data_IF_017198813855
#
_entry.id   IF_017198813855
#
_cell.length_a   1.000
_cell.length_b   1.000
_cell.length_c   1.000
_cell.angle_alpha   90.00
_cell.angle_beta   90.00
_cell.angle_gamma   90.00
#
_symmetry.space_group_name_H-M   'P 1'
#
loop_
_entity.id
_entity.type
_entity.pdbx_description
1 polymer ?
#
# COMPACT_ATOMS: atom_id res chain seq x y z
N UNK A 1 -23.35 2.90 -34.30
CA UNK A 1 -24.46 2.30 -33.18
C UNK A 1 -23.00 1.82 -32.17
N UNK A 2 -23.67 2.57 -30.67
CA UNK A 2 -22.97 2.50 -28.95
C UNK A 2 -22.88 0.47 -29.25
N UNK A 3 -21.73 0.38 -29.09
CA UNK A 3 -22.01 -1.31 -28.47
C UNK A 3 -22.69 -1.11 -26.96
N UNK A 4 -23.34 -2.48 -27.25
CA UNK A 4 -24.30 -2.18 -25.57
C UNK A 4 -23.43 -3.55 -25.41
N UNK A 5 -22.67 -2.86 -24.11
CA UNK A 5 -22.30 -4.33 -23.14
C UNK A 5 -23.17 -5.23 -22.70
N UNK A 6 -22.75 -6.71 -22.37
CA UNK A 6 -23.13 -8.03 -22.12
C UNK A 6 -23.02 -7.99 -20.67
N UNK A 7 -23.53 -8.77 -19.33
CA UNK A 7 -23.55 -9.12 -18.27
C UNK A 7 -22.55 -9.35 -17.90
N UNK A 8 -21.60 -10.29 -18.99
CA UNK A 8 -20.37 -10.88 -19.18
C UNK A 8 -19.26 -10.22 -18.72
N UNK A 9 -19.47 -8.86 -19.94
CA UNK A 9 -18.27 -7.69 -19.88
C UNK A 9 -18.52 -6.99 -18.43
N UNK A 10 -19.18 -7.24 -17.67
CA UNK A 10 -19.28 -6.52 -16.56
C UNK A 10 -18.32 -7.11 -15.35
N UNK A 11 -18.05 -8.08 -15.56
CA UNK A 11 -17.10 -8.53 -14.77
C UNK A 11 -15.75 -8.44 -14.85
N UNK A 12 -15.32 -8.58 -15.97
CA UNK A 12 -14.06 -7.74 -16.77
C UNK A 12 -13.66 -6.57 -16.63
N UNK A 13 -14.80 -5.75 -16.38
CA UNK A 13 -14.89 -4.47 -16.34
C UNK A 13 -14.89 -3.98 -14.74
N UNK A 14 -15.38 -4.59 -13.90
CA UNK A 14 -14.93 -4.23 -12.39
C UNK A 14 -13.92 -4.89 -11.94
N UNK A 15 -13.38 -5.76 -12.59
CA UNK A 15 -11.60 -6.38 -12.42
C UNK A 15 -10.88 -5.48 -12.31
N UNK A 16 -11.00 -4.63 -13.84
CA UNK A 16 -9.98 -3.62 -14.27
C UNK A 16 -10.28 -2.38 -13.17
N UNK A 17 -11.43 -2.27 -13.19
CA UNK A 17 -12.01 -0.68 -12.17
C UNK A 17 -11.43 -0.63 -10.64
N UNK A 18 -11.35 -2.12 -10.28
CA UNK A 18 -10.59 -2.45 -8.79
C UNK A 18 -9.35 -2.51 -9.29
N UNK A 19 -8.82 -3.10 -10.04
CA UNK A 19 -7.21 -2.86 -10.64
C UNK A 19 -6.19 -1.54 -10.31
N UNK A 20 -7.42 -0.74 -11.44
CA UNK A 20 -6.79 0.89 -11.40
C UNK A 20 -7.33 1.64 -10.20
N UNK A 21 -8.44 1.50 -8.70
CA UNK A 21 -8.51 2.04 -8.02
C UNK A 21 -7.31 1.42 -7.17
N UNK A 22 -7.17 0.42 -6.68
CA UNK A 22 -5.88 -0.15 -5.99
C UNK A 22 -4.69 0.60 -6.52
N UNK A 23 -4.21 0.69 -7.85
CA UNK A 23 -2.83 1.11 -8.14
C UNK A 23 -2.47 2.99 -7.62
N UNK A 24 -3.83 3.55 -7.77
CA UNK A 24 -4.12 5.07 -7.36
C UNK A 24 -4.05 4.98 -5.96
N UNK A 25 -4.32 3.95 -4.78
CA UNK A 25 -4.77 4.35 -3.72
C UNK A 25 -3.19 4.28 -3.08
N UNK A 26 -2.77 3.06 -3.61
CA UNK A 26 -1.17 2.56 -3.16
C UNK A 26 -0.37 3.83 -3.56
N UNK A 27 -0.35 4.46 -4.66
CA UNK A 27 0.68 5.46 -5.24
C UNK A 27 0.32 6.65 -4.01
N UNK A 28 -0.96 6.98 -4.21
CA UNK A 28 -1.15 7.97 -2.91
C UNK A 28 -0.53 7.70 -1.11
N UNK A 29 -0.93 6.43 -1.41
CA UNK A 29 -0.10 6.30 0.02
C UNK A 29 0.98 6.55 0.09
N UNK A 30 1.79 5.81 -0.82
CA UNK A 30 3.50 5.83 -0.82
C UNK A 30 3.81 7.23 -0.84
N UNK A 31 3.06 8.45 -1.62
CA UNK A 31 3.60 9.92 -1.55
C UNK A 31 3.09 10.11 -0.71
N UNK A 32 2.65 10.28 0.56
CA UNK A 32 1.60 10.39 1.77
C UNK A 32 3.07 9.97 2.65
N UNK A 33 3.61 8.90 2.47
CA UNK A 33 4.83 8.51 3.23
C UNK A 33 6.32 9.16 2.95
N UNK A 34 6.41 10.22 2.14
CA UNK A 34 7.94 10.50 1.39
C UNK A 34 7.93 9.90 0.05
N UNK A 35 7.23 8.73 -0.19
CA UNK A 35 7.56 7.86 -1.55
C UNK A 35 8.99 7.26 -1.58
N UNK A 36 9.50 7.51 -0.44
CA UNK A 36 11.16 6.58 -0.13
C UNK A 36 10.77 5.90 1.05
N UNK A 37 12.03 4.42 1.07
CA UNK A 37 12.17 3.95 1.93
C UNK A 37 12.59 4.99 3.49
N UNK A 38 11.75 4.52 4.43
CA UNK A 38 12.12 5.78 5.86
C UNK A 38 13.51 5.04 6.17
N UNK A 39 13.98 4.33 5.97
CA UNK A 39 15.46 3.47 6.86
C UNK A 39 16.45 3.56 6.19
N UNK A 40 16.22 3.22 4.74
CA UNK A 40 17.81 2.95 3.77
C UNK A 40 17.73 4.47 2.97
N UNK A 41 16.37 5.13 2.58
CA UNK A 41 15.98 6.03 1.73
C UNK A 41 16.14 5.63 0.21
N UNK A 42 15.98 4.21 -0.03
CA UNK A 42 15.15 3.78 -1.55
C UNK A 42 14.32 4.19 -1.80
N UNK A 43 14.43 4.92 -3.10
CA UNK A 43 13.53 5.93 -4.04
C UNK A 43 13.62 5.58 -5.40
N UNK A 44 13.91 4.70 -6.11
CA UNK A 44 13.99 4.36 -7.25
C UNK A 44 13.32 3.54 -8.02
N UNK A 45 12.35 2.69 -7.25
CA UNK A 45 11.28 1.94 -7.44
C UNK A 45 9.77 1.83 -6.66
N UNK A 46 8.51 3.09 -6.78
CA UNK A 46 7.12 2.70 -6.00
C UNK A 46 7.41 1.21 -5.63
N UNK A 47 6.61 0.46 -7.07
CA UNK A 47 6.50 -0.94 -6.66
C UNK A 47 7.57 -1.66 -5.22
N UNK A 48 8.93 -1.13 -5.28
CA UNK A 48 9.72 -2.20 -4.16
C UNK A 48 9.55 -1.41 -2.74
N UNK A 49 8.70 -0.62 -2.59
CA UNK A 49 7.83 -0.03 -1.26
C UNK A 49 6.94 -0.79 -0.96
N UNK A 50 7.07 -0.35 0.39
CA UNK A 50 5.87 -1.72 1.26
C UNK A 50 5.23 -0.61 2.86
N UNK A 51 4.66 -1.24 3.17
CA UNK A 51 3.95 -0.79 4.13
C UNK A 51 4.17 -1.92 5.16
N UNK A 52 4.94 -1.47 6.49
CA UNK A 52 5.34 -2.11 7.36
C UNK A 52 4.49 -1.44 8.64
N UNK A 53 3.64 -2.58 9.35
CA UNK A 53 3.32 -2.02 10.37
C UNK A 53 3.92 -2.23 11.71
N UNK A 54 4.28 -1.30 12.87
CA UNK A 54 5.59 -1.34 13.96
C UNK A 54 4.33 -2.09 15.08
N UNK A 55 3.07 -2.81 14.83
CA UNK A 55 2.29 -3.36 15.67
C UNK A 55 1.33 -4.12 14.83
N UNK A 56 1.13 -5.42 14.77
CA UNK A 56 0.26 -6.15 14.29
C UNK A 56 -1.18 -6.00 15.28
N UNK A 57 -1.20 -5.49 16.58
CA UNK A 57 -2.25 -5.26 16.97
C UNK A 57 -2.93 -4.06 16.85
N UNK A 58 -2.72 -3.41 16.18
CA UNK A 58 -3.06 -1.69 16.04
C UNK A 58 -3.51 -1.78 14.33
N UNK A 59 -3.64 -2.96 13.52
CA UNK A 59 -4.04 -2.92 12.39
C UNK A 59 -5.84 -3.47 11.98
N UNK A 60 -6.39 -2.36 11.76
CA UNK A 60 -7.56 -2.77 10.99
C UNK A 60 -7.68 -3.20 9.63
N UNK A 61 -7.10 -3.21 8.95
CA UNK A 61 -6.92 -3.88 7.93
C UNK A 61 -5.20 -4.04 7.02
N UNK A 62 -5.34 -4.99 6.00
CA UNK A 62 -3.91 -4.81 5.61
C UNK A 62 -3.99 -3.72 4.06
N UNK A 63 -3.20 -3.12 3.87
CA UNK A 63 -2.46 -2.44 2.80
C UNK A 63 -1.98 -2.68 1.59
N UNK A 64 -2.11 -4.44 1.81
CA UNK A 64 -1.58 -5.26 0.88
C UNK A 64 -2.39 -5.20 -0.78
N UNK A 65 -3.77 -5.89 -0.77
CA UNK A 65 -4.72 -6.19 -1.64
C UNK A 65 -6.35 -5.73 -1.36
N UNK A 66 -6.60 -6.09 -0.43
CA UNK A 66 -8.21 -5.87 0.22
C UNK A 66 -8.41 -4.68 0.84
N UNK A 67 -7.49 -4.30 1.07
CA UNK A 67 -7.45 -2.56 2.56
C UNK A 67 -7.59 -1.54 0.90
N UNK A 68 -7.07 -1.72 -0.07
CA UNK A 68 -7.17 -0.65 -1.12
C UNK A 68 -7.94 -0.26 -1.83
N UNK A 69 -9.40 -0.93 -1.76
CA UNK A 69 -10.55 -0.27 -2.17
C UNK A 69 -11.62 0.66 -1.29
N UNK A 70 -10.98 0.81 0.08
CA UNK A 70 -11.67 1.62 0.73
C UNK A 70 -12.13 2.58 0.80
N UNK A 71 -12.20 3.95 1.59
CA UNK A 71 -11.95 5.59 1.09
C UNK A 71 -11.03 6.20 1.48
N UNK A 72 -10.28 7.17 0.99
CA UNK A 72 -8.98 7.93 1.27
C UNK A 72 -8.51 7.83 2.72
N UNK A 73 -10.50 8.69 3.26
CA UNK A 73 -9.33 8.84 4.72
C UNK A 73 -9.31 7.25 5.43
N UNK A 74 -9.90 6.35 5.33
CA UNK A 74 -9.71 5.51 5.81
C UNK A 74 -8.51 4.61 5.55
N UNK A 75 -7.98 4.54 4.20
CA UNK A 75 -6.69 4.55 4.06
C UNK A 75 -5.37 5.06 4.59
N UNK A 76 -5.65 6.80 4.85
CA UNK A 76 -4.89 7.26 5.17
C UNK A 76 -4.49 7.11 6.87
N UNK A 77 -5.87 7.14 7.45
CA UNK A 77 -6.16 6.43 9.00
C UNK A 77 -4.97 5.11 9.39
N UNK A 78 -5.32 4.12 8.22
CA UNK A 78 -3.93 3.25 8.36
C UNK A 78 -2.66 3.06 7.90
N UNK A 79 -2.65 4.10 6.62
CA UNK A 79 -1.28 4.16 6.26
C UNK A 79 -0.24 4.93 7.67
N UNK A 80 -1.45 5.86 8.36
CA UNK A 80 -0.55 6.93 9.40
C UNK A 80 0.08 6.16 10.17
N UNK A 81 -0.45 4.85 10.75
CA UNK A 81 0.34 3.88 11.71
C UNK A 81 1.17 3.08 11.11
N UNK A 82 1.36 3.16 10.11
CA UNK A 82 2.64 2.28 9.10
C UNK A 82 3.63 3.31 9.13
N UNK A 83 4.64 2.45 8.91
CA UNK A 83 6.37 2.98 7.98
C UNK A 83 6.27 2.59 6.62
N UNK A 84 6.99 3.45 6.00
CA UNK A 84 6.90 2.75 4.24
C UNK A 84 8.36 2.17 4.33
N UNK A 85 8.69 1.25 3.46
CA UNK A 85 10.23 0.63 3.72
C UNK A 85 9.90 0.24 2.31
N UNK A 86 11.17 0.08 2.67
CA UNK A 86 11.81 -1.20 0.58
C UNK A 86 11.56 -2.73 1.01
N UNK A 87 11.05 -3.33 -0.21
CA UNK A 87 11.14 -4.60 0.09
C UNK A 87 11.71 -5.72 0.79
N UNK A 88 13.39 -4.77 0.73
CA UNK A 88 14.53 -5.28 2.31
C UNK A 88 14.51 -5.09 3.64
N UNK A 89 14.48 -4.03 3.49
CA UNK A 89 14.12 -3.29 4.70
C UNK A 89 13.17 -4.05 5.40
N UNK A 90 12.02 -4.46 4.47
CA UNK A 90 10.33 -4.57 5.45
C UNK A 90 10.88 -6.11 5.62
N UNK A 91 11.75 -7.28 4.93
CA UNK A 91 12.21 -8.42 5.27
C UNK A 91 13.28 -8.53 6.35
N UNK A 92 13.99 -7.69 6.31
CA UNK A 92 14.96 -6.98 7.43
C UNK A 92 14.53 -7.15 8.77
N UNK A 93 13.11 -6.13 8.96
CA UNK A 93 12.01 -5.99 10.08
C UNK A 93 11.23 -7.24 10.46
N UNK A 94 10.83 -8.15 9.52
CA UNK A 94 9.96 -9.05 9.77
C UNK A 94 11.04 -10.46 10.49
N UNK A 95 12.79 -10.62 9.82
CA UNK A 95 13.37 -11.30 10.72
C UNK A 95 14.37 -10.73 11.93
N UNK A 96 13.61 -9.58 12.53
CA UNK A 96 14.16 -8.90 13.61
C UNK A 96 16.16 -8.34 13.16
N UNK A 97 16.18 -8.43 11.96
CA UNK A 97 17.74 -8.22 11.79
C UNK A 97 18.03 -6.74 12.00
N UNK A 98 16.61 -6.20 11.77
CA UNK A 98 17.28 -4.73 12.65
C UNK A 98 15.81 -4.02 13.14
N UNK A 99 16.12 -3.03 14.29
CA UNK A 99 15.63 -2.60 15.30
C UNK A 99 14.82 -1.36 14.58
N UNK A 100 13.68 -0.67 14.82
CA UNK A 100 13.05 0.68 14.27
C UNK A 100 14.28 1.40 15.19
N UNK A 101 15.31 1.80 15.25
CA UNK A 101 16.24 2.72 16.29
C UNK A 101 15.32 3.96 15.79
N UNK A 102 14.62 4.48 17.44
CA UNK A 102 13.62 5.23 17.74
C UNK A 102 14.74 6.25 17.22
N UNK A 103 14.98 7.31 16.26
CA UNK A 103 15.77 8.42 16.58
C UNK A 103 15.21 9.13 17.83
N UNK A 104 16.44 9.30 18.73
CA UNK A 104 16.33 9.94 19.99
C UNK A 104 15.87 11.52 19.66
#
# INVERSE_FOLDING_TARGET
MKEKRKYADRKEYIKKAVSKRRKKIRGMAKEYKGGKCSICGYDKCEDALEFHHNSEKEKEFGLSQSGLTRSWERVKKEVDKCILVCANCHRELHNKKRSLQRKC
#
